data_IF_027694257175
#
_entry.id   IF_027694257175
#
_cell.length_a   1.000
_cell.length_b   1.000
_cell.length_c   1.000
_cell.angle_alpha   90.00
_cell.angle_beta   90.00
_cell.angle_gamma   90.00
#
_symmetry.space_group_name_H-M   'P 1'
#
loop_
_entity.id
_entity.type
_entity.pdbx_description
1 polymer ?
#
# COMPACT_ATOMS: atom_id res chain seq x y z
N UNK A 1 16.15 4.64 -14.97
CA UNK A 1 17.56 3.77 -14.17
C UNK A 1 17.64 4.30 -12.95
N UNK A 2 18.23 3.54 -12.13
CA UNK A 2 18.68 3.77 -10.97
C UNK A 2 20.12 3.91 -10.42
N UNK A 3 20.38 4.81 -10.02
CA UNK A 3 22.31 5.02 -9.97
C UNK A 3 22.85 5.11 -11.39
N UNK A 4 22.42 5.33 -12.69
CA UNK A 4 22.59 4.66 -14.32
C UNK A 4 22.35 3.21 -14.41
N UNK A 5 21.65 2.37 -13.77
CA UNK A 5 21.57 0.61 -14.30
C UNK A 5 19.82 0.83 -14.71
N UNK A 6 19.47 -0.17 -15.39
CA UNK A 6 18.85 -0.92 -16.08
C UNK A 6 17.91 -1.32 -15.25
N UNK A 7 17.04 -0.74 -14.52
CA UNK A 7 16.35 -1.43 -13.37
C UNK A 7 15.27 -2.54 -14.16
N UNK A 8 15.12 -2.19 -15.47
CA UNK A 8 14.08 -2.91 -16.32
C UNK A 8 14.59 -4.05 -16.51
N UNK A 9 15.82 -4.88 -16.41
CA UNK A 9 16.15 -6.23 -16.64
C UNK A 9 15.89 -6.73 -15.08
N UNK A 10 15.37 -7.96 -14.77
CA UNK A 10 15.53 -9.03 -13.71
C UNK A 10 16.56 -9.00 -13.12
N UNK A 11 17.64 -9.45 -13.81
CA UNK A 11 18.76 -9.40 -12.98
C UNK A 11 18.96 -8.64 -12.28
N UNK A 12 19.13 -7.49 -12.55
CA UNK A 12 19.55 -6.20 -12.00
C UNK A 12 18.83 -5.60 -10.95
N UNK A 13 17.53 -5.85 -11.39
CA UNK A 13 16.66 -5.58 -10.44
C UNK A 13 16.55 -6.46 -9.17
N UNK A 14 16.59 -8.06 -9.52
CA UNK A 14 16.98 -9.01 -8.33
C UNK A 14 18.49 -8.73 -7.59
N UNK A 15 19.33 -8.35 -8.15
CA UNK A 15 20.78 -7.72 -7.58
C UNK A 15 20.18 -6.60 -6.17
N UNK A 16 19.57 -5.13 -7.26
CA UNK A 16 19.06 -4.35 -6.42
C UNK A 16 18.53 -4.90 -4.81
N UNK A 17 17.39 -5.37 -5.61
CA UNK A 17 16.62 -5.92 -3.90
C UNK A 17 16.83 -6.90 -3.36
N UNK A 18 17.76 -7.60 -3.69
CA UNK A 18 18.37 -8.36 -2.83
C UNK A 18 19.40 -7.76 -1.90
N UNK A 19 20.20 -7.12 -2.00
CA UNK A 19 21.01 -6.51 -1.47
C UNK A 19 20.20 -5.07 -0.83
N UNK A 20 19.11 -4.84 -1.05
CA UNK A 20 18.36 -3.92 0.35
C UNK A 20 17.69 -4.71 0.97
N UNK A 21 17.37 -5.93 0.87
CA UNK A 21 16.67 -6.69 1.63
C UNK A 21 17.60 -7.97 2.66
N UNK A 22 18.33 -7.97 2.48
CA UNK A 22 19.69 -8.63 2.85
C UNK A 22 19.03 -10.08 2.52
N UNK A 23 19.01 -10.28 0.65
CA UNK A 23 18.07 -11.73 0.40
C UNK A 23 19.45 -12.29 -0.40
N UNK A 24 18.68 -14.05 -0.88
CA UNK A 24 19.63 -14.58 -1.93
C UNK A 24 19.24 -14.05 -3.27
N UNK A 25 19.97 -13.27 -4.09
CA UNK A 25 19.70 -12.93 -6.05
C UNK A 25 18.82 -13.48 -6.85
N UNK A 26 19.43 -14.66 -5.99
CA UNK A 26 18.96 -15.80 -7.54
C UNK A 26 17.06 -16.55 -7.05
N UNK A 27 16.94 -16.87 -5.60
CA UNK A 27 15.62 -16.90 -5.10
C UNK A 27 15.05 -15.65 -5.00
N UNK A 28 15.69 -14.41 -4.85
CA UNK A 28 14.39 -13.29 -5.00
C UNK A 28 14.14 -13.52 -6.55
N UNK A 29 15.32 -13.85 -7.66
CA UNK A 29 15.11 -13.79 -8.98
C UNK A 29 13.46 -14.83 -9.62
N UNK A 30 13.94 -15.85 -8.99
CA UNK A 30 12.75 -16.86 -8.81
C UNK A 30 11.61 -16.51 -8.47
N UNK A 31 11.21 -16.18 -6.95
CA UNK A 31 10.36 -15.87 -6.26
C UNK A 31 9.33 -14.79 -7.82
N UNK A 32 10.27 -13.64 -8.09
CA UNK A 32 9.38 -12.33 -8.55
C UNK A 32 9.19 -12.70 -9.80
N UNK A 33 9.41 -13.88 -10.61
CA UNK A 33 8.67 -14.22 -11.66
C UNK A 33 7.78 -15.74 -11.49
N UNK A 34 7.69 -15.36 -10.46
CA UNK A 34 6.51 -16.54 -10.08
C UNK A 34 4.97 -16.34 -10.43
N UNK A 35 4.24 -17.36 -10.67
CA UNK A 35 2.56 -17.10 -10.69
C UNK A 35 1.92 -16.42 -9.81
N UNK A 36 2.32 -16.80 -8.32
CA UNK A 36 1.41 -15.74 -6.94
C UNK A 36 2.30 -14.26 -7.22
N UNK A 37 3.29 -13.86 -7.72
CA UNK A 37 3.67 -12.45 -7.38
C UNK A 37 3.28 -11.93 -8.38
N UNK A 38 2.67 -12.10 -9.73
CA UNK A 38 2.49 -12.16 -11.25
C UNK A 38 0.28 -11.77 -10.63
N UNK A 39 0.18 -13.01 -10.13
CA UNK A 39 -1.39 -12.41 -9.58
C UNK A 39 -1.31 -11.81 -9.18
N UNK A 40 -0.77 -11.14 -8.03
CA UNK A 40 -0.62 -10.02 -6.97
C UNK A 40 -0.52 -8.77 -7.95
N UNK A 41 0.26 -9.13 -8.42
CA UNK A 41 0.98 -7.64 -8.77
C UNK A 41 -0.49 -7.11 -9.89
N UNK A 42 -0.68 -7.67 -10.96
CA UNK A 42 -1.75 -7.64 -11.76
C UNK A 42 -3.55 -6.98 -10.80
N UNK A 43 -3.52 -8.30 -9.75
CA UNK A 43 -4.83 -7.50 -8.90
C UNK A 43 -4.06 -6.40 -8.06
N UNK A 44 -3.04 -5.79 -7.71
CA UNK A 44 -3.28 -4.78 -6.99
C UNK A 44 -2.75 -3.61 -8.29
N UNK A 45 -2.45 -3.59 -10.08
CA UNK A 45 -3.04 -2.77 -10.49
C UNK A 45 -4.55 -2.66 -11.21
N UNK A 46 -5.36 -3.77 -10.86
CA UNK A 46 -6.70 -3.70 -10.89
C UNK A 46 -7.03 -2.76 -9.78
N UNK A 47 -7.18 -3.10 -8.84
CA UNK A 47 -7.49 -1.75 -7.42
C UNK A 47 -7.08 -0.75 -7.32
N UNK A 48 -5.89 -0.55 -8.39
CA UNK A 48 -5.46 0.84 -8.48
C UNK A 48 -6.41 1.40 -9.37
N UNK A 49 -6.49 1.01 -10.49
CA UNK A 49 -7.28 1.03 -11.67
C UNK A 49 -8.88 1.50 -11.27
N UNK A 50 -9.45 0.74 -10.11
CA UNK A 50 -10.59 1.02 -9.49
C UNK A 50 -10.55 2.50 -8.84
N UNK A 51 -9.47 3.15 -8.54
CA UNK A 51 -9.64 4.55 -7.50
C UNK A 51 -9.77 5.64 -8.87
N UNK A 52 -9.86 5.21 -9.74
CA UNK A 52 -9.66 6.26 -10.96
C UNK A 52 -9.09 7.47 -10.53
N UNK A 53 -8.01 7.56 -9.96
CA UNK A 53 -6.91 8.21 -9.77
C UNK A 53 -6.11 8.80 -11.22
N UNK A 54 -5.60 10.02 -11.32
CA UNK A 54 -4.45 9.97 -12.28
C UNK A 54 -3.13 10.26 -11.94
N UNK A 55 -3.16 10.95 -10.45
CA UNK A 55 -1.49 11.32 -10.20
C UNK A 55 -0.63 9.85 -9.16
N UNK A 56 0.22 10.38 -9.22
CA UNK A 56 1.65 9.51 -8.56
C UNK A 56 2.46 10.12 -7.56
N UNK A 57 3.05 9.72 -6.58
CA UNK A 57 2.68 8.88 -5.33
C UNK A 57 0.70 8.75 -5.72
N UNK A 58 -0.15 7.85 -5.27
CA UNK A 58 -1.15 7.58 -4.80
C UNK A 58 -1.31 6.90 -3.46
N UNK A 59 -1.60 7.81 -2.27
CA UNK A 59 -1.50 6.75 -0.81
C UNK A 59 -3.01 6.66 -0.57
N UNK A 60 -3.59 5.70 -0.18
CA UNK A 60 -5.09 5.55 0.28
C UNK A 60 -4.92 4.35 1.92
N UNK A 61 -5.89 5.08 2.35
CA UNK A 61 -5.57 4.71 4.04
C UNK A 61 -7.07 4.40 4.55
N UNK A 62 -7.31 3.46 5.48
CA UNK A 62 -8.35 2.05 5.29
C UNK A 62 -8.28 2.16 6.61
N UNK A 63 -9.40 2.23 7.42
CA UNK A 63 -9.65 1.94 8.71
C UNK A 63 -10.22 0.57 8.80
N UNK A 64 -10.58 0.46 10.33
CA UNK A 64 -11.12 -1.15 9.97
C UNK A 64 -12.63 -0.69 10.63
N UNK A 65 -13.61 0.69 10.82
CA UNK A 65 -14.43 0.83 10.53
C UNK A 65 -14.89 1.27 8.94
N UNK A 66 -14.33 0.68 8.33
CA UNK A 66 -15.11 1.07 6.89
C UNK A 66 -14.25 2.31 6.25
N UNK A 67 -13.85 3.50 7.13
CA UNK A 67 -13.08 4.81 6.39
C UNK A 67 -12.04 4.52 5.39
N UNK A 68 -13.06 5.55 4.30
CA UNK A 68 -11.31 5.18 3.08
C UNK A 68 -10.45 6.79 2.94
N UNK A 69 -9.57 7.37 3.35
CA UNK A 69 -9.06 8.32 2.62
C UNK A 69 -7.79 8.24 1.07
N UNK A 70 -8.16 8.85 0.27
CA UNK A 70 -7.47 8.53 -0.85
C UNK A 70 -6.82 10.51 -1.47
N UNK A 71 -5.27 9.83 -1.54
CA UNK A 71 -4.19 10.73 -1.38
C UNK A 71 -3.55 10.59 -2.82
N UNK A 72 -3.80 11.37 -4.29
CA UNK A 72 -3.50 11.52 -5.52
C UNK A 72 -2.70 12.81 -5.88
N UNK A 73 -1.88 12.59 -5.69
CA UNK A 73 -0.52 13.54 -5.98
C UNK A 73 -0.06 13.83 -4.89
N UNK A 74 -0.57 13.66 -4.37
CA UNK A 74 0.50 14.21 -2.44
C UNK A 74 1.86 14.04 -2.19
N UNK A 75 2.30 15.48 -1.88
CA UNK A 75 3.77 15.71 -1.33
C UNK A 75 3.92 15.73 -0.12
N UNK A 76 3.19 16.76 0.63
CA UNK A 76 3.59 17.36 1.69
C UNK A 76 2.93 16.41 2.88
N UNK A 77 3.63 16.61 4.13
CA UNK A 77 3.37 15.51 4.97
C UNK A 77 1.78 15.90 6.25
N UNK A 78 1.93 17.12 6.01
CA UNK A 78 0.69 17.14 7.34
C UNK A 78 -0.92 17.56 6.72
N UNK A 79 -1.07 17.34 5.40
CA UNK A 79 -2.59 16.37 5.00
C UNK A 79 -2.25 14.68 5.47
N UNK A 80 -1.84 14.49 5.44
CA UNK A 80 -1.31 12.65 5.87
C UNK A 80 -1.44 12.35 6.97
N UNK A 81 -1.37 13.45 8.22
CA UNK A 81 -1.23 13.44 9.63
C UNK A 81 -2.55 13.81 10.05
N UNK A 82 -2.89 14.95 9.67
CA UNK A 82 -4.19 15.10 10.10
C UNK A 82 -5.53 13.94 9.53
N UNK A 83 -5.41 13.23 8.46
CA UNK A 83 -6.60 12.63 8.70
C UNK A 83 -6.17 11.29 9.01
N UNK A 84 -4.69 11.35 9.24
CA UNK A 84 -4.47 9.35 10.10
C UNK A 84 -5.29 10.14 11.55
N UNK A 85 -5.03 11.03 11.86
CA UNK A 85 -5.76 11.33 13.07
C UNK A 85 -6.83 11.44 13.80
N UNK A 86 -7.62 12.15 12.59
CA UNK A 86 -8.79 11.95 12.43
C UNK A 86 -9.33 10.58 12.14
N UNK A 87 -9.04 9.93 11.50
CA UNK A 87 -9.16 8.35 11.32
C UNK A 87 -9.37 7.73 12.55
N UNK A 88 -7.91 7.70 13.16
CA UNK A 88 -8.18 7.13 14.57
C UNK A 88 -8.67 7.67 15.69
N UNK A 89 -9.09 8.89 15.88
CA UNK A 89 -10.28 9.04 16.45
C UNK A 89 -11.80 8.72 16.19
N UNK A 90 -12.26 8.71 14.97
CA UNK A 90 -13.37 8.11 14.64
C UNK A 90 -13.59 6.55 15.04
N UNK A 91 -12.00 5.92 14.93
CA UNK A 91 -12.03 4.14 15.25
C UNK A 91 -12.43 4.40 16.85
N UNK A 92 -11.86 4.75 17.28
CA UNK A 92 -11.52 4.88 18.71
C UNK A 92 -12.99 4.99 19.12
N UNK A 93 -13.72 6.66 18.69
CA UNK A 93 -14.99 6.31 19.83
C UNK A 93 -16.06 5.73 18.65
N UNK A 94 -16.18 4.54 17.61
CA UNK A 94 -16.97 3.52 17.90
C UNK A 94 -16.57 2.83 18.30
N UNK A 95 -15.51 2.28 18.91
CA UNK A 95 -15.08 1.41 20.05
C UNK A 95 -15.47 1.33 21.53
N UNK A 96 -15.24 2.58 21.71
CA UNK A 96 -16.40 3.13 22.44
C UNK A 96 -17.72 3.04 22.96
N UNK A 97 -18.18 3.48 21.70
CA UNK A 97 -20.14 3.14 21.73
C UNK A 97 -20.30 1.55 21.52
N UNK A 98 -19.72 0.64 20.49
CA UNK A 98 -19.50 -0.28 20.98
C UNK A 98 -19.10 -1.25 22.47
N UNK A 99 -18.31 -0.90 23.13
CA UNK A 99 -18.01 -1.09 24.23
C UNK A 99 -19.48 -0.54 25.48
N UNK A 100 -20.10 0.19 25.09
CA UNK A 100 -20.86 1.15 26.42
C UNK A 100 -22.25 0.53 25.47
N UNK A 101 -22.49 0.34 24.62
CA UNK A 101 -23.70 0.35 24.05
C UNK A 101 -24.03 -1.48 23.22
N UNK A 102 -23.38 -1.95 22.93
CA UNK A 102 -23.26 -3.20 22.10
C UNK A 102 -23.10 -3.54 20.52
N UNK A 103 -23.24 -4.01 19.67
CA UNK A 103 -23.50 -4.02 18.04
C UNK A 103 -24.54 -3.51 18.16
N UNK A 104 -24.07 -2.46 17.02
CA UNK A 104 -25.52 -2.05 16.23
C UNK A 104 -26.54 -3.48 15.89
N UNK A 105 -28.30 -3.14 16.21
CA UNK A 105 -29.23 -4.32 15.55
C UNK A 105 -28.81 -4.12 14.12
N UNK A 106 -28.72 -6.03 13.87
CA UNK A 106 -28.72 -5.77 12.22
C UNK A 106 -29.93 -6.15 11.79
#
# INVERSE_FOLDING_TARGET
LREGQHFGDWKIAAEIGAKAANLGAKELLERARSTVVETRVRAATADFHLLQVTQRPTLVFDSEIGDRAVFSGFVRLEPFVATIDSMLDDAAAYAAHKAHFGEPPR
#
